data_IF_092747702066
#
_entry.id   IF_092747702066
#
_cell.length_a   1.000
_cell.length_b   1.000
_cell.length_c   1.000
_cell.angle_alpha   90.00
_cell.angle_beta   90.00
_cell.angle_gamma   90.00
#
_symmetry.space_group_name_H-M   'P 1'
#
loop_
_entity.id
_entity.type
_entity.pdbx_description
1 polymer ?
#
# COMPACT_ATOMS: atom_id res chain seq x y z
N UNK A 1 25.57 -16.73 11.18
CA UNK A 1 26.26 -16.50 9.83
C UNK A 1 26.51 -14.93 10.03
N UNK A 2 28.41 -14.59 10.03
CA UNK A 2 28.23 -12.84 9.48
C UNK A 2 27.74 -12.99 8.37
N UNK A 3 26.48 -11.67 8.26
CA UNK A 3 25.73 -11.81 6.98
C UNK A 3 24.62 -12.49 6.87
N UNK A 4 24.27 -12.85 7.37
CA UNK A 4 22.43 -13.10 7.93
C UNK A 4 21.69 -12.21 7.88
N UNK A 5 20.89 -11.92 6.28
CA UNK A 5 19.94 -11.15 6.13
C UNK A 5 18.46 -11.43 7.26
N UNK A 6 18.06 -10.79 8.26
CA UNK A 6 16.98 -10.87 8.46
C UNK A 6 15.37 -10.55 8.85
N UNK A 7 14.76 -10.62 8.08
CA UNK A 7 13.94 -9.91 7.42
C UNK A 7 12.28 -9.81 8.79
N UNK A 8 12.31 -8.77 9.49
CA UNK A 8 11.69 -8.55 10.28
C UNK A 8 9.75 -8.73 9.81
N UNK A 9 9.43 -8.13 8.98
CA UNK A 9 7.70 -7.76 8.57
C UNK A 9 8.30 -7.33 6.85
N UNK A 10 6.88 -7.78 6.68
CA UNK A 10 6.72 -6.83 4.89
C UNK A 10 6.19 -5.38 5.77
N UNK A 11 7.17 -4.68 5.10
CA UNK A 11 6.30 -2.86 5.50
C UNK A 11 4.97 -2.73 4.31
N UNK A 12 5.08 -2.52 3.34
CA UNK A 12 4.28 -2.41 1.98
C UNK A 12 4.55 -3.41 0.93
N UNK A 13 3.29 -3.48 -0.15
CA UNK A 13 3.41 -4.18 -1.31
C UNK A 13 2.51 -3.34 -2.44
N UNK A 14 3.42 -3.03 -3.27
CA UNK A 14 2.59 -2.38 -5.09
C UNK A 14 1.83 -3.03 -4.94
N UNK A 15 0.87 -3.07 -5.68
CA UNK A 15 -0.46 -3.49 -6.82
C UNK A 15 -0.60 -2.88 -7.65
N UNK A 16 -0.25 -3.82 -9.00
CA UNK A 16 -0.84 -3.06 -10.34
C UNK A 16 -2.12 -3.09 -10.58
N UNK A 17 -2.91 -2.18 -10.57
CA UNK A 17 -4.66 -1.92 -11.05
C UNK A 17 -4.41 -1.95 -12.74
N UNK A 18 -5.72 -1.96 -13.09
CA UNK A 18 -5.92 -1.26 -14.27
C UNK A 18 -7.07 -0.54 -14.10
N UNK A 19 -7.66 -0.05 -12.99
CA UNK A 19 -8.83 0.83 -12.87
C UNK A 19 -8.65 0.84 -11.32
N UNK A 20 -7.93 2.26 -11.20
CA UNK A 20 -7.64 2.62 -9.56
C UNK A 20 -8.81 3.30 -9.01
N UNK A 21 -10.12 3.95 -9.51
CA UNK A 21 -10.92 4.23 -8.94
C UNK A 21 -11.96 3.33 -8.53
N UNK A 22 -12.24 1.78 -9.11
CA UNK A 22 -12.47 0.95 -8.84
C UNK A 22 -12.05 -0.20 -7.96
N UNK A 23 -11.12 -0.06 -7.81
CA UNK A 23 -9.66 -0.65 -6.98
C UNK A 23 -9.75 0.01 -5.39
N UNK A 24 -9.69 1.48 -5.83
CA UNK A 24 -10.04 2.64 -4.17
C UNK A 24 -11.47 2.25 -3.48
N UNK A 25 -12.54 1.99 -4.48
CA UNK A 25 -13.73 1.70 -4.15
C UNK A 25 -13.59 0.14 -3.03
N UNK A 26 -13.11 -0.79 -3.71
CA UNK A 26 -13.05 -2.33 -3.07
C UNK A 26 -12.07 -2.29 -1.96
N UNK A 27 -10.63 -1.29 -1.59
CA UNK A 27 -9.55 -1.15 -1.47
C UNK A 27 -10.69 -0.34 -0.02
N UNK A 28 -11.32 0.72 0.03
CA UNK A 28 -11.92 1.57 0.94
C UNK A 28 -13.00 0.95 1.72
N UNK A 29 -14.38 0.47 0.71
CA UNK A 29 -15.26 0.07 1.25
C UNK A 29 -15.87 -1.07 1.84
N UNK A 30 -14.51 -2.37 1.43
CA UNK A 30 -15.25 -3.82 1.44
C UNK A 30 -13.78 -4.03 2.33
N UNK A 31 -12.50 -3.54 2.43
CA UNK A 31 -11.40 -3.82 3.11
C UNK A 31 -11.13 -2.91 4.40
N UNK A 32 -11.52 -1.54 3.79
CA UNK A 32 -11.23 -0.50 4.70
C UNK A 32 -9.81 -0.17 5.10
N UNK A 33 -9.32 -0.21 3.88
CA UNK A 33 -8.16 0.41 3.58
C UNK A 33 -8.03 1.69 3.02
N UNK A 34 -7.13 2.64 3.38
CA UNK A 34 -7.74 4.04 3.95
C UNK A 34 -6.94 4.82 2.97
N UNK A 35 -7.41 5.76 1.72
CA UNK A 35 -5.83 6.53 1.37
C UNK A 35 -5.30 7.49 1.90
N UNK A 36 -4.09 7.70 1.96
CA UNK A 36 -3.07 8.85 2.21
C UNK A 36 -2.59 9.97 1.18
N UNK A 37 -2.01 10.65 2.20
CA UNK A 37 -0.86 11.43 1.18
C UNK A 37 -0.08 11.30 0.26
N UNK A 38 0.23 11.41 -0.86
CA UNK A 38 1.57 10.45 -1.54
C UNK A 38 2.73 11.06 -1.51
N UNK A 39 3.60 10.61 -0.94
CA UNK A 39 5.27 11.12 -0.51
C UNK A 39 6.04 11.11 -1.78
N UNK A 40 5.37 11.30 -3.32
CA UNK A 40 6.14 11.68 -4.24
C UNK A 40 4.88 12.14 -5.22
N UNK A 41 5.49 13.14 -6.18
CA UNK A 41 4.76 13.48 -6.97
C UNK A 41 4.41 13.12 -8.40
N UNK A 42 4.20 11.93 -8.13
CA UNK A 42 3.19 10.92 -8.97
C UNK A 42 1.52 10.52 -8.76
N UNK A 43 0.97 11.33 -9.97
CA UNK A 43 -0.52 10.91 -9.64
C UNK A 43 -1.19 9.74 -10.18
N UNK A 44 0.26 8.58 -10.64
CA UNK A 44 -0.68 7.13 -11.38
C UNK A 44 -0.21 6.38 -9.97
N UNK A 45 0.20 6.92 -8.69
CA UNK A 45 0.75 6.19 -7.44
C UNK A 45 -0.17 6.13 -6.53
N UNK A 46 -1.27 5.51 -5.71
CA UNK A 46 -2.01 5.66 -5.08
C UNK A 46 -1.77 4.85 -3.52
N UNK A 47 -1.26 5.93 -2.70
CA UNK A 47 -0.81 5.39 -1.27
C UNK A 47 -1.99 5.09 -0.68
N UNK A 48 -1.82 3.62 0.16
CA UNK A 48 -2.79 3.35 1.38
C UNK A 48 -2.16 2.70 2.28
N UNK A 49 -3.15 3.21 3.64
CA UNK A 49 -2.72 2.27 4.71
C UNK A 49 -3.89 1.67 5.45
N UNK A 50 -3.41 0.50 6.04
CA UNK A 50 -4.25 -0.44 6.97
C UNK A 50 -4.12 0.16 8.21
N UNK A 51 -5.19 0.18 9.10
CA UNK A 51 -5.54 0.80 10.66
C UNK A 51 -3.96 -0.20 11.36
N UNK A 52 -3.21 -1.24 11.04
CA UNK A 52 -2.36 -1.60 12.00
C UNK A 52 -0.86 -1.00 11.19
N UNK A 53 -0.70 -0.12 10.22
CA UNK A 53 0.61 0.23 9.73
C UNK A 53 1.42 -0.39 8.94
N UNK A 54 0.49 -1.03 8.09
CA UNK A 54 1.19 -1.86 6.54
C UNK A 54 0.33 -0.61 5.69
N UNK A 55 1.34 -0.74 5.08
CA UNK A 55 1.00 0.41 3.42
C UNK A 55 0.70 -0.45 2.59
N UNK A 56 0.01 -0.08 0.92
CA UNK A 56 -0.10 -0.86 0.01
C UNK A 56 0.22 0.63 -0.67
N UNK A 57 0.66 0.34 -2.08
CA UNK A 57 1.30 1.49 -3.12
C UNK A 57 0.76 1.04 -4.37
#
# INVERSE_FOLDING_TARGET
MPGQIKTKQINHVTTMVKDTARAMKFYNELLGIKQIESQVPNPEITWCNWKRGSWCT
#
